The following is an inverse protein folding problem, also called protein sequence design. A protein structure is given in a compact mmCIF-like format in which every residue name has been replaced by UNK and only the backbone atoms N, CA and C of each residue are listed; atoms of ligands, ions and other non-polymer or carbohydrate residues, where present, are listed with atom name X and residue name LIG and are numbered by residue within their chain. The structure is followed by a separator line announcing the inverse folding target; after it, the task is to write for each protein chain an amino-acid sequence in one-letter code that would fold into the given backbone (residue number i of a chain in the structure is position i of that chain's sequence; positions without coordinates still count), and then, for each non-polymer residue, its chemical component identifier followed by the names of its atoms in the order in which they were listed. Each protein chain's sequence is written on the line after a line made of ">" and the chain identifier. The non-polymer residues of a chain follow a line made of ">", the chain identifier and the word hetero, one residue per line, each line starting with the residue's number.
data_IF_938531331583
#
_entry.id   IF_938531331583
#
_cell.length_a   1.000
_cell.length_b   1.000
_cell.length_c   1.000
_cell.angle_alpha   90.00
_cell.angle_beta   90.00
_cell.angle_gamma   90.00
#
_symmetry.space_group_name_H-M   'P 1'
#
loop_
_entity.id
_entity.type
_entity.pdbx_description
1 polymer ?
#
# COMPACT_ATOMS: atom_id res chain seq x y z
N UNK A 1 13.25 3.33 -3.70
CA UNK A 1 13.15 2.16 -2.94
C UNK A 1 13.64 1.69 -1.56
N UNK A 2 12.59 0.94 -1.03
CA UNK A 2 12.96 0.78 0.68
C UNK A 2 12.49 -0.99 0.70
N UNK A 3 13.15 -1.42 1.61
CA UNK A 3 13.35 -2.80 2.01
C UNK A 3 13.19 -3.01 3.52
N UNK A 4 11.31 -4.08 3.26
CA UNK A 4 11.28 -4.13 4.82
C UNK A 4 11.27 -5.43 4.84
N UNK A 5 12.67 -5.78 5.22
CA UNK A 5 13.14 -7.36 5.41
C UNK A 5 12.82 -7.81 6.53
N UNK A 6 12.03 -6.86 7.84
CA UNK A 6 11.55 -7.56 8.77
C UNK A 6 9.70 -7.75 8.17
N UNK A 7 9.38 -7.34 7.58
CA UNK A 7 8.08 -6.77 7.68
C UNK A 7 7.34 -6.55 8.51
N UNK A 8 8.00 -5.27 9.03
CA UNK A 8 7.52 -4.74 10.49
C UNK A 8 6.53 -3.63 9.88
N UNK A 9 6.93 -2.70 8.89
CA UNK A 9 6.02 -1.69 8.18
C UNK A 9 4.58 -2.23 7.74
N UNK A 10 4.99 -3.34 6.79
CA UNK A 10 3.61 -4.24 6.77
C UNK A 10 2.68 -4.45 7.24
N UNK A 11 3.72 -4.95 8.47
CA UNK A 11 2.36 -5.36 9.66
C UNK A 11 1.81 -4.20 10.62
N UNK A 12 2.24 -3.40 10.68
CA UNK A 12 2.61 -2.14 11.44
C UNK A 12 1.35 -0.84 10.59
N UNK A 13 1.41 -1.20 9.32
CA UNK A 13 0.46 -0.85 7.97
C UNK A 13 -1.28 -1.58 8.00
N UNK A 14 -0.72 -2.56 8.77
CA UNK A 14 -1.95 -4.03 8.41
C UNK A 14 -2.46 -4.26 7.15
N UNK A 15 -1.05 -4.41 6.26
CA UNK A 15 -1.38 -4.53 5.03
C UNK A 15 -0.09 -6.08 4.67
N UNK A 16 -0.15 -7.20 5.57
CA UNK A 16 0.83 -8.48 5.16
C UNK A 16 -0.35 -8.78 4.46
N UNK A 17 0.06 -9.91 3.20
CA UNK A 17 -0.52 -10.64 2.47
C UNK A 17 0.53 -11.69 2.91
N UNK A 18 0.03 -12.96 3.37
CA UNK A 18 0.76 -14.07 3.95
C UNK A 18 0.64 -15.20 2.58
N UNK A 19 1.58 -16.12 2.43
CA UNK A 19 2.00 -17.20 1.52
C UNK A 19 1.74 -16.58 0.01
N UNK A 20 1.85 -15.66 -0.64
CA UNK A 20 1.83 -15.25 -1.75
C UNK A 20 1.87 -16.09 -2.61
N UNK A 21 1.14 -16.39 -3.64
CA UNK A 21 1.22 -17.26 -4.56
C UNK A 21 0.64 -18.81 -4.32
N UNK A 22 0.52 -18.83 -3.26
CA UNK A 22 0.55 -20.32 -2.48
C UNK A 22 1.76 -20.75 -2.01
N UNK A 23 3.02 -19.52 -2.00
CA UNK A 23 4.00 -20.27 -1.70
C UNK A 23 4.24 -20.08 -0.05
N UNK A 24 4.32 -21.20 0.98
CA UNK A 24 3.75 -21.40 2.08
C UNK A 24 5.95 -20.53 2.92
N UNK A 25 5.38 -19.16 3.60
CA UNK A 25 6.68 -18.65 4.25
C UNK A 25 6.80 -17.28 3.12
N UNK A 26 5.68 -17.27 1.91
CA UNK A 26 6.49 -16.06 1.05
C UNK A 26 5.43 -14.78 0.84
N UNK A 27 5.07 -14.12 2.68
CA UNK A 27 4.62 -13.30 2.88
C UNK A 27 4.99 -12.01 2.15
N UNK A 28 4.21 -11.23 1.94
CA UNK A 28 4.42 -10.02 0.91
C UNK A 28 3.41 -8.95 1.43
N UNK A 29 3.79 -7.39 1.05
CA UNK A 29 2.51 -6.67 0.75
C UNK A 29 1.79 -6.64 0.42
N UNK A 30 0.56 -6.25 0.87
CA UNK A 30 -0.96 -6.18 -0.38
C UNK A 30 -0.66 -4.81 -1.14
N UNK A 31 -0.93 -4.59 -2.57
CA UNK A 31 -0.84 -3.58 -3.07
C UNK A 31 -1.43 -2.44 -2.65
N UNK A 32 -0.77 -1.34 -2.00
CA UNK A 32 -1.52 -0.38 -1.29
C UNK A 32 -0.87 0.53 -2.03
N UNK A 33 -1.87 2.04 -1.31
CA UNK A 33 -1.15 3.38 -1.84
C UNK A 33 -1.78 4.09 -0.75
N UNK A 34 -0.44 4.79 -0.04
CA UNK A 34 -0.76 6.08 1.19
C UNK A 34 -0.59 6.88 0.85
N UNK A 35 -1.70 8.31 0.86
CA UNK A 35 -1.03 9.69 0.82
C UNK A 35 -0.93 9.85 2.34
N UNK A 36 0.37 11.32 2.51
CA UNK A 36 -0.05 11.48 3.97
C UNK A 36 0.61 13.01 3.83
N UNK A 37 -0.09 13.83 4.17
CA UNK A 37 -0.19 15.34 4.07
C UNK A 37 1.11 15.64 4.67
N UNK A 38 0.45 17.12 5.10
CA UNK A 38 2.31 17.92 5.29
C UNK A 38 2.01 17.98 6.72
N UNK A 39 0.82 17.76 7.41
CA UNK A 39 1.06 17.37 8.79
C UNK A 39 1.55 16.45 9.25
N UNK A 40 1.42 15.04 8.69
CA UNK A 40 1.64 13.67 8.77
C UNK A 40 0.47 13.14 8.98
N UNK A 41 -0.84 13.52 8.81
CA UNK A 41 -1.89 12.65 8.55
C UNK A 41 -2.46 11.59 7.58
N UNK A 42 -2.78 10.86 7.57
CA UNK A 42 -3.37 9.91 6.37
C UNK A 42 -4.68 10.26 5.77
N UNK A 43 -4.04 11.16 4.62
CA UNK A 43 -5.41 11.93 3.75
C UNK A 43 -5.73 10.83 2.64
N UNK A 44 -5.04 9.61 1.76
CA UNK A 44 -5.87 8.47 0.97
C UNK A 44 -5.79 7.36 1.25
N UNK A 45 -5.97 6.55 0.83
CA UNK A 45 -5.76 5.18 1.59
C UNK A 45 -6.54 3.87 0.49
N UNK A 46 -5.52 3.73 -0.26
CA UNK A 46 -5.91 2.42 -1.33
C UNK A 46 -5.21 0.99 -1.05
N UNK A 47 -6.30 0.36 -0.53
CA UNK A 47 -5.71 -1.57 -0.58
C UNK A 47 -6.23 -2.58 -1.57
N UNK A 48 -5.70 -3.51 -2.06
CA UNK A 48 -5.71 -3.96 -2.59
C UNK A 48 -5.82 -5.92 -2.27
N UNK A 49 -6.86 -6.23 -1.70
CA UNK A 49 -7.12 -7.79 -1.53
C UNK A 49 -6.39 -8.78 -2.44
N UNK A 50 -6.30 -8.21 -3.92
CA UNK A 50 -5.73 -9.07 -4.36
C UNK A 50 -4.29 -8.49 -5.58
N UNK A 51 -3.12 -9.13 -5.33
CA UNK A 51 -1.97 -8.26 -6.19
C UNK A 51 -1.87 -8.31 -7.37
N UNK A 52 -3.66 -8.31 -8.33
CA UNK A 52 -3.05 -8.32 -9.57
C UNK A 52 -3.85 -7.12 -9.80
N UNK A 53 -5.29 -6.46 -9.52
CA UNK A 53 -5.93 -5.53 -9.22
C UNK A 53 -5.07 -4.26 -8.93
N UNK A 54 -4.72 -3.03 -9.69
CA UNK A 54 -4.04 -1.98 -10.18
C UNK A 54 -5.55 -1.39 -9.44
N UNK A 55 -4.53 -0.23 -8.91
CA UNK A 55 -5.31 1.27 -8.57
C UNK A 55 -5.73 1.92 -9.52
N UNK A 56 -6.92 2.76 -9.37
CA UNK A 56 -7.16 3.96 -10.07
C UNK A 56 -6.29 5.06 -10.34
N UNK A 57 -4.94 4.87 -10.96
CA UNK A 57 -4.13 5.95 -11.16
C UNK A 57 -4.29 7.65 -11.31
N UNK A 58 -5.44 7.64 -12.12
CA UNK A 58 -5.84 8.80 -12.82
C UNK A 58 -6.88 9.45 -11.29
N UNK A 59 -7.33 8.80 -10.67
CA UNK A 59 -8.08 9.34 -9.25
C UNK A 59 -6.92 9.98 -8.56
N UNK A 60 -5.87 8.88 -8.47
CA UNK A 60 -4.69 9.41 -7.43
C UNK A 60 -4.30 10.77 -8.23
N UNK A 61 -4.02 10.99 -9.04
CA UNK A 61 -3.51 12.33 -9.70
C UNK A 61 -4.40 13.16 -9.22
N UNK A 62 -5.89 12.89 -9.72
CA UNK A 62 -6.63 13.70 -9.52
C UNK A 62 -6.47 14.73 -8.01
N UNK A 63 -6.77 13.52 -6.79
CA UNK A 63 -6.50 13.72 -5.93
C UNK A 63 -5.16 14.36 -4.96
N UNK A 64 -4.02 14.65 -5.65
CA UNK A 64 -3.08 15.16 -5.49
C UNK A 64 -3.25 16.04 -6.15
N UNK A 65 -3.43 16.55 -6.96
CA UNK A 65 -3.92 18.04 -7.93
C UNK A 65 -4.73 18.97 -6.87
N UNK A 66 -5.90 18.37 -6.74
CA UNK A 66 -6.54 19.29 -5.81
C UNK A 66 -5.93 19.62 -4.11
N UNK A 67 -5.15 19.08 -3.92
CA UNK A 67 -4.17 19.76 -2.69
C UNK A 67 -2.95 20.67 -2.91
N UNK A 68 -3.21 21.27 -4.41
CA UNK A 68 -2.12 22.35 -4.42
C UNK A 68 -2.64 23.80 -4.76
#
# INVERSE_FOLDING_TARGET
>A
ILGDYKSKTIRDYDILMPDLLHVKGYDAAKRSIFIIDENGKLAYKWISESPLVEPNYQEIIDFLKKRN
#
